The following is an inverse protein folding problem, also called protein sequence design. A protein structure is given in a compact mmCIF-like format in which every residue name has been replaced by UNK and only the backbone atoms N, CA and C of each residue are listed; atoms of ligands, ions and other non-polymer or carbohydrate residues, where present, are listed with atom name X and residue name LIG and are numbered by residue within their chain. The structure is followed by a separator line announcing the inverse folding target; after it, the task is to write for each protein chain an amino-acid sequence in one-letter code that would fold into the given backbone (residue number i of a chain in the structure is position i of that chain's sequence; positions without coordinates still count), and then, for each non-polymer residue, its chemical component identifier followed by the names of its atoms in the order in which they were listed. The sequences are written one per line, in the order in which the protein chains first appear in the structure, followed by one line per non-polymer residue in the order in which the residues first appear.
data_IF_878865635202
#
_entry.id   IF_878865635202
#
_cell.length_a   1.000
_cell.length_b   1.000
_cell.length_c   1.000
_cell.angle_alpha   90.00
_cell.angle_beta   90.00
_cell.angle_gamma   90.00
#
_symmetry.space_group_name_H-M   'P 1'
#
loop_
_entity.id
_entity.type
_entity.pdbx_description
1 polymer ?
#
# COMPACT_ATOMS: atom_id res chain seq x y z
N UNK A 1 -32.56 16.03 15.76
CA UNK A 1 -33.00 14.30 16.10
C UNK A 1 -31.95 13.25 15.30
N UNK A 2 -31.25 12.13 15.85
CA UNK A 2 -30.39 11.74 14.76
C UNK A 2 -31.34 10.94 14.30
N UNK A 3 -31.01 10.77 12.84
CA UNK A 3 -31.75 10.27 11.74
C UNK A 3 -31.75 8.76 12.23
N UNK A 4 -32.14 7.57 11.93
CA UNK A 4 -32.07 6.08 11.63
C UNK A 4 -30.89 5.62 11.11
N UNK A 5 -30.47 6.72 9.73
CA UNK A 5 -29.46 6.33 9.15
C UNK A 5 -28.47 7.87 9.19
N UNK A 6 -27.44 7.68 8.17
CA UNK A 6 -26.92 8.89 8.44
C UNK A 6 -26.38 9.58 6.80
N UNK A 7 -26.97 8.52 5.89
CA UNK A 7 -26.54 8.68 4.57
C UNK A 7 -27.01 8.21 3.87
N UNK A 8 -28.49 8.88 2.68
CA UNK A 8 -28.88 8.06 1.59
C UNK A 8 -28.33 8.96 0.33
N UNK A 9 -27.62 7.81 -0.25
CA UNK A 9 -27.24 8.68 -2.08
C UNK A 9 -28.38 8.00 -3.25
N UNK A 10 -29.02 8.88 -3.20
CA UNK A 10 -30.79 8.36 -4.41
C UNK A 10 -30.10 8.83 -6.12
N UNK A 11 -30.62 7.46 -6.49
CA UNK A 11 -31.11 8.05 -8.12
C UNK A 11 -29.56 8.25 -8.79
N UNK A 12 -28.66 7.35 -8.39
CA UNK A 12 -27.44 7.72 -9.31
C UNK A 12 -27.44 6.77 -10.33
N UNK A 13 -27.04 6.98 -11.72
CA UNK A 13 -27.06 6.52 -12.94
C UNK A 13 -26.48 4.98 -12.46
N UNK A 14 -24.97 4.63 -11.87
CA UNK A 14 -24.23 3.97 -11.75
C UNK A 14 -23.70 3.93 -10.11
N UNK A 15 -23.87 2.79 -10.13
CA UNK A 15 -23.07 2.37 -8.67
C UNK A 15 -22.45 1.04 -8.93
N UNK A 16 -20.51 1.20 -8.55
CA UNK A 16 -19.76 0.38 -9.08
C UNK A 16 -19.39 -0.19 -7.82
N UNK A 17 -19.49 -1.69 -7.97
CA UNK A 17 -19.17 -2.57 -6.54
C UNK A 17 -17.83 -2.98 -6.91
N UNK A 18 -17.18 -3.46 -7.61
CA UNK A 18 -16.17 -4.04 -8.25
C UNK A 18 -16.61 -5.58 -7.69
N UNK A 19 -16.99 -6.24 -6.79
CA UNK A 19 -17.48 -7.99 -6.91
C UNK A 19 -18.36 -8.00 -6.51
N UNK A 20 -19.39 -8.94 -6.56
CA UNK A 20 -20.76 -9.15 -6.63
C UNK A 20 -21.23 -10.37 -5.83
N UNK A 21 -20.15 -11.36 -5.61
CA UNK A 21 -20.46 -12.80 -5.29
C UNK A 21 -19.80 -13.16 -4.13
N UNK A 22 -19.49 -12.15 -3.09
CA UNK A 22 -18.77 -12.35 -2.31
C UNK A 22 -17.40 -12.54 -2.36
N UNK A 23 -16.64 -12.20 -4.04
CA UNK A 23 -15.34 -12.80 -4.03
C UNK A 23 -14.55 -12.10 -3.32
N UNK A 24 -13.26 -12.04 -2.38
CA UNK A 24 -12.32 -11.15 -1.98
C UNK A 24 -11.95 -10.53 -3.00
N UNK A 25 -11.07 -10.73 -4.14
CA UNK A 25 -10.50 -9.96 -4.90
C UNK A 25 -10.57 -10.96 -6.77
N UNK A 26 -10.64 -9.70 -7.54
CA UNK A 26 -11.08 -10.12 -8.95
C UNK A 26 -9.47 -10.64 -9.86
N UNK A 27 -9.55 -11.46 -10.46
CA UNK A 27 -8.19 -12.36 -11.33
C UNK A 27 -8.44 -12.58 -12.81
N UNK A 28 -6.95 -12.34 -13.22
CA UNK A 28 -7.74 -12.75 -14.59
C UNK A 28 -8.56 -12.45 -15.43
N UNK A 29 -9.25 -13.34 -16.05
CA UNK A 29 -10.39 -12.78 -16.72
C UNK A 29 -12.04 -11.78 -16.37
N UNK A 30 -11.62 -12.37 -14.86
CA UNK A 30 -12.82 -11.71 -13.94
C UNK A 30 -12.14 -10.03 -13.99
N UNK A 31 -11.06 -9.72 -14.08
CA UNK A 31 -10.71 -8.21 -13.78
C UNK A 31 -11.15 -7.45 -15.42
N UNK A 32 -11.84 -8.30 -16.40
CA UNK A 32 -12.46 -7.65 -17.59
C UNK A 32 -13.99 -7.24 -17.24
N UNK A 33 -14.22 -7.78 -16.16
CA UNK A 33 -15.51 -7.47 -15.74
C UNK A 33 -16.13 -6.87 -14.52
N UNK A 34 -17.00 -5.82 -14.79
CA UNK A 34 -17.05 -4.91 -13.55
C UNK A 34 -18.52 -4.55 -13.46
N UNK A 35 -18.37 -4.99 -11.68
CA UNK A 35 -20.38 -4.82 -11.50
C UNK A 35 -20.37 -3.50 -11.36
N UNK A 36 -21.67 -3.61 -12.15
CA UNK A 36 -22.09 -2.20 -12.38
C UNK A 36 -24.14 -2.38 -12.06
N UNK A 37 -24.19 -1.71 -11.27
CA UNK A 37 -25.56 -1.22 -10.83
C UNK A 37 -26.45 -0.20 -11.34
N UNK A 38 -27.32 -0.22 -12.42
CA UNK A 38 -27.50 1.12 -13.53
C UNK A 38 -28.86 1.38 -12.41
N UNK A 39 -29.13 2.72 -12.40
CA UNK A 39 -30.23 3.20 -11.98
C UNK A 39 -30.50 2.87 -10.19
N UNK A 40 -29.33 2.81 -9.38
CA UNK A 40 -29.11 2.69 -7.93
C UNK A 40 -29.56 3.56 -6.72
N UNK A 41 -29.47 2.91 -5.64
CA UNK A 41 -29.55 3.83 -4.54
C UNK A 41 -28.81 3.35 -3.27
N UNK A 42 -28.49 4.15 -2.75
CA UNK A 42 -27.22 3.18 -1.47
C UNK A 42 -27.58 3.73 0.10
N UNK A 43 -27.92 3.41 0.82
CA UNK A 43 -27.81 4.01 2.23
C UNK A 43 -26.32 3.35 3.14
N UNK A 44 -25.81 4.75 3.89
CA UNK A 44 -25.16 4.52 5.08
C UNK A 44 -25.62 4.49 6.10
N UNK A 45 -25.19 3.77 7.21
CA UNK A 45 -25.88 3.67 8.45
C UNK A 45 -24.94 4.24 9.47
N UNK A 46 -25.51 4.91 10.71
CA UNK A 46 -25.08 5.77 12.00
C UNK A 46 -23.30 5.09 11.89
N UNK A 47 -23.29 3.97 12.13
CA UNK A 47 -21.76 3.17 12.49
C UNK A 47 -21.08 3.13 11.02
N UNK A 48 -21.62 4.01 10.26
CA UNK A 48 -20.72 4.51 8.91
C UNK A 48 -20.61 3.25 7.74
N UNK A 49 -21.32 2.18 8.04
CA UNK A 49 -21.14 1.08 7.00
C UNK A 49 -22.24 1.31 6.17
N UNK A 50 -22.16 0.70 4.53
CA UNK A 50 -23.40 0.48 3.97
C UNK A 50 -24.45 -0.51 4.38
N UNK A 51 -25.61 0.02 4.85
CA UNK A 51 -26.88 -0.74 4.91
C UNK A 51 -27.38 -1.60 3.74
N UNK A 52 -27.56 -0.82 3.19
CA UNK A 52 -28.34 -1.71 1.68
C UNK A 52 -27.95 -0.92 0.18
N UNK A 53 -27.64 -1.45 -0.62
CA UNK A 53 -27.58 -1.14 -2.06
C UNK A 53 -28.66 -1.67 -3.03
N UNK A 54 -28.60 -0.99 -3.87
CA UNK A 54 -30.10 -1.30 -4.67
C UNK A 54 -30.59 -0.68 -6.04
N UNK A 55 -31.61 -1.11 -6.76
CA UNK A 55 -32.58 -0.15 -6.98
C UNK A 55 -32.87 0.89 -6.90
N UNK A 56 -33.19 1.81 -7.03
CA UNK A 56 -33.51 2.81 -6.45
C UNK A 56 -35.14 2.93 -5.55
N UNK A 57 -35.78 2.42 -7.20
CA UNK A 57 -37.40 2.55 -6.07
C UNK A 57 -37.29 1.31 -5.20
N UNK A 58 -36.68 0.53 -5.33
CA UNK A 58 -36.41 -0.93 -4.04
C UNK A 58 -35.93 -0.12 -2.75
N UNK A 59 -35.30 0.08 -2.57
CA UNK A 59 -34.40 1.35 -1.53
C UNK A 59 -35.35 2.68 -0.97
N UNK A 60 -35.96 3.00 -1.90
CA UNK A 60 -36.98 3.72 -1.59
C UNK A 60 -38.40 3.60 -0.91
N UNK A 61 -38.91 1.92 -1.21
CA UNK A 61 -39.99 1.50 -0.73
C UNK A 61 -39.78 0.53 0.69
N UNK A 62 -37.85 0.51 0.69
CA UNK A 62 -37.53 -0.59 1.67
C UNK A 62 -37.41 0.21 3.08
N UNK A 63 -37.24 1.77 2.67
CA UNK A 63 -36.57 2.56 3.67
C UNK A 63 -37.34 3.55 3.67
N UNK A 64 -38.93 3.67 3.29
CA UNK A 64 -40.02 4.57 3.45
C UNK A 64 -40.45 5.63 4.36
N UNK A 65 -40.05 5.01 5.68
CA UNK A 65 -40.54 5.27 7.20
C UNK A 65 -39.37 5.56 8.15
N UNK A 66 -37.90 5.49 6.91
CA UNK A 66 -36.67 5.72 8.13
C UNK A 66 -36.47 7.11 7.40
N UNK A 67 -35.92 7.53 8.10
CA UNK A 67 -34.93 9.30 9.03
C UNK A 67 -33.40 9.11 8.24
N UNK A 68 -32.76 10.12 7.73
CA UNK A 68 -31.67 10.19 7.08
C UNK A 68 -31.35 11.70 7.45
N UNK A 69 -30.05 11.47 7.91
CA UNK A 69 -29.25 12.53 8.84
C UNK A 69 -29.20 13.50 7.25
N UNK A 70 -28.77 12.87 6.47
CA UNK A 70 -28.37 13.67 4.96
C UNK A 70 -28.85 12.90 3.97
N UNK A 71 -29.37 13.80 2.58
CA UNK A 71 -29.70 13.04 1.80
C UNK A 71 -29.00 13.64 0.14
N UNK A 72 -28.51 12.65 -0.56
CA UNK A 72 -27.58 13.36 -1.55
C UNK A 72 -28.34 13.01 -2.69
N UNK A 73 -29.03 13.26 -3.73
CA UNK A 73 -29.44 13.15 -5.12
C UNK A 73 -28.05 13.00 -6.24
N UNK A 74 -27.89 11.95 -6.73
CA UNK A 74 -26.89 11.32 -7.66
C UNK A 74 -27.38 11.11 -8.74
N UNK A 75 -28.54 11.85 -9.62
CA UNK A 75 -29.37 11.68 -10.67
C UNK A 75 -27.93 11.99 -11.75
N UNK A 76 -27.62 11.31 -12.82
CA UNK A 76 -26.82 11.25 -14.01
C UNK A 76 -25.66 11.18 -13.15
N UNK A 77 -25.36 11.34 -11.98
CA UNK A 77 -24.14 10.77 -11.50
C UNK A 77 -23.49 9.25 -11.18
N UNK A 78 -22.25 8.85 -11.09
CA UNK A 78 -21.83 7.40 -10.86
C UNK A 78 -21.38 7.54 -9.43
N UNK A 79 -21.48 6.36 -8.56
CA UNK A 79 -21.15 6.31 -6.92
C UNK A 79 -19.76 5.34 -7.33
N UNK A 80 -18.58 5.66 -6.91
CA UNK A 80 -17.63 4.48 -7.16
C UNK A 80 -17.13 3.94 -5.50
N UNK A 81 -16.61 3.09 -5.24
CA UNK A 81 -15.68 3.08 -4.41
C UNK A 81 -14.84 4.16 -4.13
N UNK A 82 -14.65 4.09 -2.86
CA UNK A 82 -12.92 4.97 -2.38
C UNK A 82 -11.76 4.49 -3.43
N UNK A 83 -10.80 5.10 -3.62
CA UNK A 83 -9.61 4.79 -4.91
C UNK A 83 -8.51 4.00 -3.76
N UNK A 84 -7.80 3.74 -3.69
CA UNK A 84 -6.85 2.71 -2.55
C UNK A 84 -5.77 2.54 -3.56
N UNK A 85 -4.59 3.16 -2.85
CA UNK A 85 -3.28 3.60 -3.18
C UNK A 85 -2.32 2.83 -2.29
N UNK A 86 -2.03 1.26 -3.34
CA UNK A 86 -1.67 0.42 -2.45
C UNK A 86 0.21 0.14 -2.34
N UNK A 87 0.18 1.56 -2.75
CA UNK A 87 1.77 0.92 -2.61
C UNK A 87 2.19 2.45 -2.93
N UNK A 88 2.70 3.30 -1.59
CA UNK A 88 3.42 4.63 -2.20
C UNK A 88 4.67 4.77 -1.19
N UNK A 89 5.72 5.61 -1.52
CA UNK A 89 6.56 6.34 -0.28
C UNK A 89 6.39 7.36 0.00
N UNK A 90 5.21 7.92 0.78
CA UNK A 90 4.98 9.40 0.84
C UNK A 90 5.81 10.21 1.95
N UNK A 91 6.51 9.46 2.72
CA UNK A 91 7.20 10.61 4.10
C UNK A 91 8.86 10.30 2.93
N UNK A 92 9.05 12.04 2.53
CA UNK A 92 10.26 11.84 2.14
C UNK A 92 10.41 13.40 1.89
N UNK A 93 11.89 14.09 2.01
CA UNK A 93 12.16 15.23 2.04
C UNK A 93 13.10 15.39 0.99
N UNK A 94 13.30 16.76 0.18
CA UNK A 94 13.82 17.01 -0.86
C UNK A 94 12.87 16.71 -2.37
N UNK A 95 13.58 16.98 -3.37
CA UNK A 95 12.96 16.51 -4.40
C UNK A 95 14.25 16.05 -5.51
N UNK A 96 13.89 15.52 -6.15
CA UNK A 96 15.32 14.99 -7.52
C UNK A 96 14.90 15.27 -8.95
N UNK A 97 14.31 16.74 -9.06
CA UNK A 97 14.31 17.39 -10.17
C UNK A 97 15.63 17.59 -10.75
N UNK A 98 16.55 17.92 -9.98
CA UNK A 98 17.89 18.34 -10.66
C UNK A 98 18.32 17.00 -11.40
N UNK A 99 18.09 15.45 -10.81
CA UNK A 99 18.61 13.85 -11.39
C UNK A 99 17.72 13.92 -12.64
N UNK A 100 16.76 14.52 -12.82
CA UNK A 100 15.74 14.63 -13.61
C UNK A 100 16.16 15.69 -14.77
N UNK A 101 16.85 16.94 -14.78
CA UNK A 101 17.63 17.56 -15.17
C UNK A 101 18.76 16.94 -16.23
N UNK A 102 19.36 16.08 -15.48
CA UNK A 102 20.82 15.60 -15.88
C UNK A 102 20.58 14.68 -16.71
N UNK A 103 19.38 13.98 -16.85
CA UNK A 103 18.80 12.60 -17.41
C UNK A 103 18.46 12.91 -18.45
N UNK A 104 17.48 14.03 -18.85
CA UNK A 104 17.44 14.89 -20.12
C UNK A 104 18.51 15.24 -20.75
N UNK A 105 19.31 15.82 -19.85
CA UNK A 105 20.85 16.09 -20.76
C UNK A 105 22.06 14.79 -20.86
N UNK A 106 21.42 13.93 -21.07
CA UNK A 106 21.90 12.32 -21.30
C UNK A 106 23.04 11.63 -20.54
N UNK A 107 22.93 12.27 -18.90
CA UNK A 107 23.49 11.77 -18.33
C UNK A 107 23.05 9.89 -17.87
N UNK A 108 24.06 9.15 -17.40
CA UNK A 108 24.40 8.00 -17.09
C UNK A 108 23.64 7.70 -15.71
N UNK A 109 23.35 6.98 -15.25
CA UNK A 109 23.38 6.30 -14.05
C UNK A 109 24.42 6.74 -13.39
N UNK A 110 25.21 6.02 -13.66
CA UNK A 110 26.98 6.55 -12.88
C UNK A 110 27.08 8.04 -12.46
N UNK A 111 27.06 9.30 -13.91
CA UNK A 111 26.93 10.36 -13.36
C UNK A 111 26.25 10.75 -12.51
N UNK A 112 25.22 10.51 -12.42
CA UNK A 112 23.81 10.73 -11.21
C UNK A 112 24.32 10.84 -10.01
N UNK A 113 25.11 9.26 -9.80
CA UNK A 113 25.45 8.68 -8.48
C UNK A 113 26.78 9.33 -8.29
N UNK A 114 27.24 10.07 -8.82
CA UNK A 114 28.93 10.39 -8.69
C UNK A 114 28.06 11.93 -8.23
N UNK A 115 27.33 12.21 -8.84
CA UNK A 115 27.04 13.51 -8.50
C UNK A 115 26.28 14.12 -7.27
N UNK A 116 26.27 12.24 -6.58
CA UNK A 116 25.57 12.79 -4.85
C UNK A 116 23.66 12.47 -5.27
N UNK A 117 23.35 12.05 -6.02
CA UNK A 117 21.73 11.96 -6.45
C UNK A 117 21.47 10.24 -6.40
N UNK A 118 20.78 9.85 -6.88
CA UNK A 118 20.01 8.30 -6.41
C UNK A 118 19.35 8.27 -4.96
N UNK A 119 18.79 6.93 -4.67
CA UNK A 119 18.09 7.06 -3.16
C UNK A 119 18.88 7.46 -2.27
N UNK A 120 20.10 7.37 -2.41
CA UNK A 120 21.17 8.17 -0.86
C UNK A 120 20.78 9.43 -1.18
N UNK A 121 20.59 10.68 -1.88
CA UNK A 121 20.24 11.92 -2.05
C UNK A 121 19.20 12.03 -0.99
N UNK A 122 18.01 11.35 -1.60
CA UNK A 122 16.74 11.46 -0.62
C UNK A 122 17.04 10.79 0.69
N UNK A 123 17.51 9.86 0.87
CA UNK A 123 18.11 9.14 2.38
C UNK A 123 18.56 10.34 2.90
N UNK A 124 19.44 11.10 2.41
CA UNK A 124 20.52 12.29 2.89
C UNK A 124 19.47 13.32 3.84
N UNK A 125 18.62 13.55 2.76
CA UNK A 125 17.50 14.77 2.96
C UNK A 125 16.66 14.43 3.85
N UNK A 126 16.18 13.04 3.97
CA UNK A 126 14.93 12.78 4.88
C UNK A 126 15.87 12.64 6.26
N UNK A 127 16.95 12.20 6.70
CA UNK A 127 17.41 11.95 7.77
C UNK A 127 17.89 13.49 8.52
N UNK A 128 17.96 14.45 7.52
CA UNK A 128 18.39 16.14 7.66
C UNK A 128 16.95 16.52 8.35
N UNK A 129 15.72 16.01 7.61
CA UNK A 129 14.47 16.75 8.05
C UNK A 129 14.06 16.35 9.65
N UNK A 130 13.33 17.47 9.86
CA UNK A 130 12.65 17.11 11.12
C UNK A 130 11.42 16.31 11.02
N UNK A 131 10.83 15.85 11.99
CA UNK A 131 9.58 15.28 11.81
C UNK A 131 8.26 15.81 11.64
N UNK A 132 8.39 17.72 12.06
CA UNK A 132 7.20 18.42 11.46
C UNK A 132 7.66 18.34 10.34
N UNK A 133 8.79 18.85 9.40
CA UNK A 133 8.87 19.11 8.15
C UNK A 133 8.45 17.73 6.81
N UNK A 134 8.53 16.59 7.73
CA UNK A 134 8.11 14.98 7.26
C UNK A 134 6.73 15.43 7.39
N UNK A 135 5.92 15.35 8.26
CA UNK A 135 4.81 15.84 8.32
C UNK A 135 3.87 16.52 7.25
N UNK A 136 4.57 17.86 7.44
CA UNK A 136 3.80 19.10 7.26
C UNK A 136 3.60 18.66 4.84
N UNK A 137 5.07 17.52 4.58
CA UNK A 137 4.87 17.55 3.31
C UNK A 137 4.21 16.22 3.00
N UNK A 138 4.52 14.84 4.00
CA UNK A 138 3.41 14.49 3.96
C UNK A 138 2.01 14.49 3.82
N UNK A 139 1.51 15.88 4.65
CA UNK A 139 -0.16 16.06 4.40
C UNK A 139 -0.33 16.52 3.54
N UNK A 140 0.17 17.82 2.55
CA UNK A 140 0.20 18.28 1.65
C UNK A 140 0.22 16.82 0.74
N UNK A 141 0.74 15.95 0.78
CA UNK A 141 0.54 14.55 -0.46
C UNK A 141 -0.65 14.02 -0.29
N UNK A 142 -0.91 13.77 0.37
CA UNK A 142 -2.28 12.77 1.35
C UNK A 142 -3.68 13.72 0.79
N UNK A 143 -3.53 15.19 1.42
CA UNK A 143 -4.72 15.73 0.46
C UNK A 143 -4.60 15.91 -1.18
N UNK A 144 -3.67 16.22 -1.56
CA UNK A 144 -3.68 15.59 -3.26
C UNK A 144 -4.11 14.64 -3.39
N UNK A 145 -3.81 13.13 -3.04
CA UNK A 145 -4.83 12.13 -3.10
C UNK A 145 -5.70 12.31 -2.58
N UNK A 146 -6.63 13.00 -1.42
CA UNK A 146 -7.97 12.68 -1.51
C UNK A 146 -8.28 13.53 -2.47
N UNK A 147 -7.86 14.66 -2.48
CA UNK A 147 -8.71 15.27 -3.71
C UNK A 147 -9.08 14.79 -5.21
N UNK A 148 -8.28 13.69 -5.31
CA UNK A 148 -8.40 12.63 -6.46
C UNK A 148 -9.26 11.64 -6.21
N UNK A 149 -9.70 10.87 -5.20
CA UNK A 149 -10.64 10.60 -4.48
C UNK A 149 -10.05 9.04 -3.83
N UNK A 150 -8.76 9.39 -3.42
CA UNK A 150 -8.07 8.04 -2.88
C UNK A 150 -8.65 8.38 -1.07
N UNK A 151 -9.28 7.02 -0.44
CA UNK A 151 -9.59 7.13 1.00
C UNK A 151 -8.98 5.93 1.81
N UNK A 152 -7.90 5.38 1.09
CA UNK A 152 -7.02 4.22 1.55
C UNK A 152 -5.58 3.98 0.82
N UNK A 153 -4.75 4.49 1.60
CA UNK A 153 -2.88 4.59 1.05
C UNK A 153 -2.26 4.08 2.01
N UNK A 154 -1.48 3.07 1.56
CA UNK A 154 -0.04 2.26 1.86
C UNK A 154 0.86 3.09 2.06
N UNK A 155 1.00 3.37 3.32
CA UNK A 155 2.40 4.51 3.65
C UNK A 155 3.50 3.63 3.85
N UNK A 156 4.80 3.63 3.15
CA UNK A 156 6.37 2.92 3.26
C UNK A 156 7.11 3.93 4.09
N UNK A 157 8.06 3.59 5.01
CA UNK A 157 9.24 3.95 5.15
C UNK A 157 9.87 4.14 4.20
N UNK A 158 11.48 3.90 4.41
CA UNK A 158 12.46 3.20 3.56
C UNK A 158 13.65 4.19 3.30
N UNK A 159 13.10 5.53 3.46
CA UNK A 159 14.40 6.66 3.02
C UNK A 159 15.29 7.26 4.17
N UNK A 160 15.14 6.19 5.20
CA UNK A 160 16.27 6.15 6.28
C UNK A 160 17.58 5.22 6.27
N UNK A 161 16.86 4.44 6.35
CA UNK A 161 18.35 3.06 6.22
C UNK A 161 19.03 3.25 7.03
N UNK A 162 18.68 3.52 8.57
CA UNK A 162 19.15 3.40 9.47
C UNK A 162 17.43 3.03 10.96
N UNK A 163 18.41 3.29 12.10
CA UNK A 163 16.95 2.61 13.21
C UNK A 163 16.11 4.01 13.22
N UNK A 164 16.84 5.09 13.64
CA UNK A 164 16.65 6.06 13.85
C UNK A 164 15.23 6.98 12.90
N UNK A 165 15.73 6.99 11.71
CA UNK A 165 15.26 7.49 11.16
C UNK A 165 13.93 6.68 10.63
N UNK A 166 13.94 5.74 10.02
CA UNK A 166 13.19 4.40 10.24
C UNK A 166 11.94 4.72 10.66
N UNK A 167 11.78 4.49 12.59
CA UNK A 167 11.54 4.80 13.27
C UNK A 167 10.57 6.45 13.29
N UNK A 168 11.66 7.59 12.80
CA UNK A 168 10.76 8.72 12.80
C UNK A 168 9.92 8.91 11.70
N UNK A 169 10.13 8.57 10.43
CA UNK A 169 9.34 7.91 9.23
C UNK A 169 7.92 7.54 9.72
N UNK A 170 7.91 6.63 10.72
CA UNK A 170 6.88 5.44 11.26
C UNK A 170 6.08 6.35 12.44
N UNK A 171 6.71 7.29 13.05
CA UNK A 171 6.07 8.04 13.77
C UNK A 171 5.15 9.42 13.31
N UNK A 172 6.00 9.77 11.56
CA UNK A 172 4.88 10.94 11.43
C UNK A 172 4.05 10.11 10.14
N UNK A 173 3.97 8.76 9.56
CA UNK A 173 2.85 8.12 9.13
C UNK A 173 1.58 7.87 10.52
N UNK A 174 2.14 7.37 11.83
CA UNK A 174 1.14 7.12 12.70
C UNK A 174 0.31 8.49 13.40
N UNK A 175 1.35 9.68 13.16
CA UNK A 175 0.61 10.79 13.23
C UNK A 175 -0.48 11.57 12.26
N UNK A 176 0.10 11.15 10.95
CA UNK A 176 -1.25 11.29 10.22
C UNK A 176 -2.44 10.45 9.86
N UNK A 177 -2.14 9.06 10.35
CA UNK A 177 -3.26 8.12 10.77
C UNK A 177 -4.04 8.77 11.82
N UNK A 178 -3.52 9.16 12.75
CA UNK A 178 -4.49 10.15 13.75
C UNK A 178 -4.86 11.30 13.16
N UNK A 179 -4.32 11.84 12.73
CA UNK A 179 -5.00 13.72 12.46
C UNK A 179 -5.68 14.05 11.01
N UNK A 180 -5.88 12.89 10.32
CA UNK A 180 -5.95 12.77 8.90
C UNK A 180 -7.31 11.92 8.66
N UNK A 181 -8.41 12.55 7.87
CA UNK A 181 -9.71 11.76 7.51
C UNK A 181 -9.33 10.95 6.36
N UNK A 182 -7.69 9.98 6.43
CA UNK A 182 -7.96 8.78 5.46
C UNK A 182 -7.45 7.76 6.04
N UNK A 183 -7.66 6.72 5.54
CA UNK A 183 -7.11 5.14 5.82
C UNK A 183 -5.40 5.18 5.54
N UNK A 184 -4.84 4.89 6.69
CA UNK A 184 -3.38 4.65 6.32
C UNK A 184 -2.89 2.96 6.54
N UNK A 185 -2.23 2.44 5.93
CA UNK A 185 -1.82 1.37 6.27
C UNK A 185 -0.17 1.90 6.04
N UNK A 186 0.53 0.83 7.42
CA UNK A 186 1.85 1.38 7.19
C UNK A 186 2.50 0.11 7.27
N UNK A 187 3.88 0.57 6.38
CA UNK A 187 4.86 -0.43 5.98
C UNK A 187 6.39 -0.31 6.06
N UNK A 188 6.57 -0.86 7.22
CA UNK A 188 8.09 -0.53 7.15
C UNK A 188 9.04 -1.24 6.15
N UNK A 189 9.96 -0.51 5.59
CA UNK A 189 10.76 -0.74 4.33
C UNK A 189 11.91 -0.06 4.64
N UNK A 190 12.63 -0.83 6.21
CA UNK A 190 14.08 0.01 6.15
C UNK A 190 15.00 -1.02 5.43
N UNK A 191 14.15 -2.04 4.47
CA UNK A 191 15.17 -2.66 3.57
C UNK A 191 14.87 -2.34 2.28
N UNK A 192 15.12 -1.39 1.78
CA UNK A 192 14.84 -0.59 0.67
C UNK A 192 16.29 -0.43 -0.10
N UNK A 193 17.03 -0.32 0.65
CA UNK A 193 18.49 -0.31 -0.44
C UNK A 193 19.57 -0.96 0.76
N UNK A 194 20.91 -0.72 0.49
CA UNK A 194 21.38 -1.47 1.68
C UNK A 194 22.25 -0.17 2.12
N UNK A 195 22.50 0.80 3.34
CA UNK A 195 23.22 1.82 3.76
C UNK A 195 24.52 1.79 3.86
N UNK A 196 25.39 3.28 3.32
CA UNK A 196 26.67 2.65 2.91
C UNK A 196 27.35 2.78 3.81
N UNK A 197 28.56 1.76 3.44
CA UNK A 197 29.51 0.70 4.71
C UNK A 197 28.99 -0.17 5.17
N UNK A 198 27.44 -0.90 4.56
CA UNK A 198 27.28 -2.47 5.36
C UNK A 198 27.62 -2.62 3.62
N UNK A 199 27.19 -4.42 3.82
CA UNK A 199 26.92 -5.18 2.88
C UNK A 199 25.26 -5.33 3.41
N UNK A 200 24.51 -6.09 1.91
CA UNK A 200 23.38 -6.46 2.15
C UNK A 200 23.01 -7.24 3.33
N UNK A 201 24.14 -8.04 3.67
CA UNK A 201 23.92 -9.37 5.18
C UNK A 201 24.38 -8.57 6.53
N UNK A 202 24.72 -7.77 6.42
CA UNK A 202 25.18 -7.03 7.58
C UNK A 202 23.93 -5.71 7.92
N UNK A 203 23.25 -5.30 6.70
CA UNK A 203 22.04 -4.71 6.97
C UNK A 203 21.23 -5.34 7.43
N UNK A 204 20.45 -6.63 6.32
CA UNK A 204 19.54 -7.36 7.00
C UNK A 204 19.65 -8.42 8.04
N UNK A 205 20.96 -8.47 8.96
CA UNK A 205 21.64 -8.71 10.01
C UNK A 205 21.00 -7.80 11.52
N UNK A 206 21.43 -5.97 10.62
CA UNK A 206 20.97 -4.92 11.77
C UNK A 206 19.25 -4.95 12.03
N UNK A 207 18.72 -5.12 10.74
CA UNK A 207 17.27 -4.60 10.20
C UNK A 207 16.46 -6.26 11.60
N UNK A 208 16.77 -7.61 11.45
CA UNK A 208 16.52 -8.18 12.42
C UNK A 208 16.64 -8.44 13.47
N UNK A 209 18.06 -8.07 13.79
CA UNK A 209 18.48 -7.94 15.40
C UNK A 209 18.52 -6.52 16.34
N UNK A 210 18.23 -5.44 15.80
CA UNK A 210 17.85 -3.87 16.10
C UNK A 210 16.73 -3.60 15.78
N UNK A 211 16.25 -3.47 14.68
CA UNK A 211 15.06 -2.67 14.31
C UNK A 211 13.86 -3.28 14.39
N UNK A 212 13.48 -4.44 13.97
CA UNK A 212 12.47 -5.04 14.23
C UNK A 212 12.11 -5.52 15.72
N UNK A 213 12.73 -5.81 16.88
CA UNK A 213 12.40 -5.71 18.21
C UNK A 213 12.27 -4.34 18.58
N UNK A 214 12.74 -3.34 18.25
CA UNK A 214 12.40 -1.87 18.49
C UNK A 214 11.41 -1.61 18.15
N UNK A 215 10.75 -1.59 16.98
CA UNK A 215 9.50 -1.79 15.87
C UNK A 215 8.48 -1.87 17.19
N UNK A 216 8.36 -3.72 17.36
CA UNK A 216 7.86 -4.54 18.54
C UNK A 216 7.32 -3.84 19.74
N UNK A 217 8.18 -3.43 20.41
CA UNK A 217 8.72 -2.42 21.70
C UNK A 217 7.45 -1.68 21.59
N UNK A 218 7.66 -0.54 20.41
CA UNK A 218 6.67 0.73 20.17
C UNK A 218 5.13 0.35 19.64
N UNK A 219 5.52 -0.43 18.92
CA UNK A 219 3.79 -1.14 18.64
C UNK A 219 3.25 -1.36 19.45
N UNK A 220 3.58 -2.37 20.66
CA UNK A 220 2.72 -2.71 22.11
C UNK A 220 2.80 -1.61 22.81
N UNK A 221 3.17 -0.85 22.47
CA UNK A 221 3.22 0.44 23.71
C UNK A 221 2.24 1.64 23.12
N UNK A 222 1.90 1.04 21.93
CA UNK A 222 0.80 1.90 20.69
C UNK A 222 1.63 3.33 20.43
N UNK A 223 2.80 3.37 20.31
CA UNK A 223 3.55 4.90 19.35
C UNK A 223 3.64 4.48 18.21
N UNK A 224 3.80 3.61 17.73
CA UNK A 224 3.76 3.49 16.08
C UNK A 224 2.52 2.25 15.81
N UNK A 225 1.93 2.57 14.92
CA UNK A 225 1.33 1.07 14.20
C UNK A 225 1.52 0.80 13.17
N UNK A 226 2.37 -0.39 13.17
CA UNK A 226 3.07 -1.01 11.77
C UNK A 226 2.09 -2.01 10.73
N UNK A 227 1.22 -2.79 9.90
CA UNK A 227 1.02 -3.50 9.26
C UNK A 227 1.63 -4.22 8.46
N UNK A 228 2.52 -4.07 7.92
CA UNK A 228 3.59 -4.43 6.48
C UNK A 228 5.19 -4.37 6.82
N UNK A 229 5.74 -5.18 6.48
CA UNK A 229 7.36 -4.86 6.24
C UNK A 229 7.60 -5.43 4.45
N UNK A 230 8.34 -4.86 3.99
CA UNK A 230 8.53 -4.66 2.57
C UNK A 230 10.31 -4.43 2.87
N UNK A 231 10.82 -5.30 1.59
CA UNK A 231 12.45 -5.11 0.79
C UNK A 231 12.44 -5.45 -0.38
N UNK A 232 13.30 -4.74 -0.81
CA UNK A 232 13.82 -4.70 -2.33
C UNK A 232 14.52 -5.55 -2.52
N UNK A 233 14.03 -6.79 -3.17
CA UNK A 233 14.48 -7.58 -3.68
C UNK A 233 15.20 -7.97 -4.65
N UNK A 234 16.39 -7.50 -5.41
CA UNK A 234 17.43 -6.50 -6.46
C UNK A 234 18.48 -7.75 -6.36
N UNK A 235 18.83 -7.31 -7.51
CA UNK A 235 20.61 -7.81 -7.74
C UNK A 235 21.06 -6.03 -7.11
N UNK A 236 22.06 -6.76 -6.17
CA UNK A 236 23.00 -5.32 -5.64
C UNK A 236 21.95 -4.54 -4.73
N UNK A 237 21.32 -5.19 -4.18
CA UNK A 237 20.19 -4.36 -3.08
C UNK A 237 20.38 -5.43 -1.80
N UNK A 238 18.93 -6.47 -1.84
CA UNK A 238 18.68 -7.29 -0.64
C UNK A 238 18.65 -8.77 -1.76
N UNK A 239 19.38 -9.95 -1.51
CA UNK A 239 19.29 -11.07 -2.66
C UNK A 239 17.85 -11.84 -1.69
N UNK A 240 18.00 -12.92 -2.34
CA UNK A 240 16.50 -13.79 -2.00
C UNK A 240 16.73 -14.09 -0.58
N UNK A 241 17.91 -14.38 -0.16
CA UNK A 241 18.28 -14.86 1.43
C UNK A 241 17.72 -14.05 1.86
N UNK A 242 18.12 -12.37 1.86
CA UNK A 242 18.57 -11.32 2.75
C UNK A 242 16.97 -11.45 2.74
N UNK A 243 16.37 -11.11 1.65
CA UNK A 243 14.91 -11.00 1.68
C UNK A 243 14.06 -11.88 2.68
N UNK A 244 14.47 -13.17 2.25
CA UNK A 244 13.69 -14.48 3.09
C UNK A 244 13.93 -14.23 4.68
N UNK A 245 15.06 -13.95 4.53
CA UNK A 245 15.25 -13.96 6.59
C UNK A 245 14.53 -12.71 7.22
N UNK A 246 14.15 -11.46 6.42
CA UNK A 246 14.07 -10.20 6.86
C UNK A 246 12.37 -10.54 6.89
N UNK A 247 11.83 -10.65 6.16
CA UNK A 247 10.72 -11.27 5.84
C UNK A 247 9.78 -12.35 6.84
N UNK A 248 10.55 -12.91 6.69
CA UNK A 248 9.93 -14.45 7.93
C UNK A 248 10.21 -13.59 9.53
N UNK A 249 11.43 -12.88 9.95
CA UNK A 249 11.03 -12.22 11.15
C UNK A 249 10.02 -11.35 11.41
N UNK A 250 9.54 -10.47 10.39
CA UNK A 250 8.93 -9.32 10.42
C UNK A 250 7.33 -10.27 10.39
N UNK A 251 7.28 -11.53 9.53
CA UNK A 251 5.92 -12.71 10.11
C UNK A 251 5.74 -12.90 11.20
N UNK A 252 7.10 -13.57 11.81
CA UNK A 252 7.43 -13.84 13.20
C UNK A 252 6.90 -12.57 14.28
N UNK A 253 6.46 -11.62 13.52
CA UNK A 253 6.28 -10.49 14.78
C UNK A 253 4.74 -10.27 14.55
N UNK A 254 3.74 -10.70 13.65
CA UNK A 254 2.73 -10.30 12.99
C UNK A 254 2.78 -9.28 11.91
N UNK A 255 3.75 -9.12 11.17
CA UNK A 255 3.58 -8.20 10.24
C UNK A 255 3.39 -8.99 9.29
N UNK A 256 2.50 -8.43 8.16
CA UNK A 256 2.24 -8.90 6.52
C UNK A 256 3.15 -8.50 5.73
N UNK A 257 3.39 -9.43 4.69
CA UNK A 257 4.32 -9.65 4.26
C UNK A 257 4.23 -8.71 2.93
N UNK A 258 5.17 -7.95 2.12
CA UNK A 258 5.43 -7.63 1.15
C UNK A 258 6.76 -7.38 0.51
N UNK A 259 7.27 -7.25 -0.67
CA UNK A 259 8.32 -6.92 -1.39
C UNK A 259 8.11 -6.35 -2.80
N UNK A 260 9.04 -5.88 -3.01
CA UNK A 260 9.70 -5.13 -4.35
C UNK A 260 10.29 -6.40 -5.34
N UNK A 261 10.21 -6.53 -6.27
CA UNK A 261 10.78 -8.05 -6.91
C UNK A 261 10.76 -7.71 -7.85
N UNK A 262 11.66 -8.42 -8.41
CA UNK A 262 11.59 -8.91 -10.35
C UNK A 262 11.59 -7.34 -11.02
N UNK A 263 11.94 -5.93 -10.48
CA UNK A 263 11.66 -5.06 -10.91
C UNK A 263 12.95 -4.58 -12.50
N UNK A 264 13.94 -4.76 -11.87
CA UNK A 264 15.18 -4.51 -12.82
C UNK A 264 15.50 -5.74 -13.63
N UNK A 265 15.90 -6.84 -12.17
CA UNK A 265 16.29 -7.97 -12.88
C UNK A 265 15.71 -9.65 -12.24
N UNK A 266 15.36 -10.00 -13.47
CA UNK A 266 14.74 -11.22 -13.12
C UNK A 266 14.95 -12.33 -11.73
N UNK A 267 14.63 -11.95 -10.48
CA UNK A 267 15.01 -12.68 -9.12
C UNK A 267 14.31 -13.96 -8.55
N UNK A 268 13.15 -13.87 -9.30
CA UNK A 268 12.10 -14.87 -9.14
C UNK A 268 11.32 -14.83 -7.71
N UNK A 269 11.33 -13.44 -7.32
CA UNK A 269 10.96 -12.98 -6.03
C UNK A 269 9.59 -13.19 -5.89
N UNK A 270 8.80 -13.69 -7.15
CA UNK A 270 7.47 -14.01 -6.36
C UNK A 270 7.47 -15.39 -6.03
N UNK A 271 8.70 -16.27 -6.13
CA UNK A 271 9.01 -17.69 -5.57
C UNK A 271 9.22 -17.77 -3.91
N UNK A 272 9.76 -16.41 -3.71
CA UNK A 272 10.15 -15.99 -1.87
C UNK A 272 8.80 -15.94 -1.56
N UNK A 273 7.49 -15.44 -1.58
CA UNK A 273 6.13 -15.27 -1.06
C UNK A 273 5.63 -16.40 -0.99
N UNK A 274 5.76 -17.51 -2.45
CA UNK A 274 5.01 -18.75 -1.90
C UNK A 274 5.86 -19.61 -0.89
N UNK A 275 6.82 -19.66 -0.79
CA UNK A 275 7.66 -20.53 0.18
C UNK A 275 7.47 -19.73 1.77
N UNK A 276 7.53 -18.71 1.95
CA UNK A 276 7.27 -17.91 2.75
C UNK A 276 5.48 -18.18 3.49
N UNK A 277 4.53 -17.81 2.34
CA UNK A 277 3.17 -18.48 2.58
C UNK A 277 2.76 -19.47 2.99
N UNK A 278 3.08 -20.15 1.89
CA UNK A 278 3.44 -22.39 2.12
C UNK A 278 3.57 -22.57 3.31
N UNK A 279 4.57 -21.81 4.62
CA UNK A 279 4.53 -22.89 5.54
C UNK A 279 3.71 -22.83 6.45
N UNK A 280 1.97 -22.77 5.98
CA UNK A 280 0.78 -22.76 6.68
C UNK A 280 -0.11 -23.44 5.88
N UNK A 281 0.18 -23.97 4.07
CA UNK A 281 -0.95 -24.49 3.47
C UNK A 281 -0.18 -26.11 2.78
N UNK A 282 -1.28 -26.86 3.15
CA UNK A 282 -1.40 -28.20 2.35
C UNK A 282 -0.90 -28.26 1.29
N UNK A 283 0.30 -29.30 1.24
CA UNK A 283 0.85 -29.63 -0.22
C UNK A 283 -0.16 -30.05 -1.20
N UNK A 284 -1.58 -29.44 -1.92
CA UNK A 284 -2.52 -29.68 -2.77
C UNK A 284 -2.79 -27.80 -3.28
N UNK A 285 -2.42 -27.14 -2.33
CA UNK A 285 -2.29 -25.71 -3.02
C UNK A 285 -1.17 -25.93 -4.26
N UNK A 286 -0.05 -26.50 -4.00
CA UNK A 286 1.25 -26.21 -4.90
C UNK A 286 1.11 -27.21 -6.16
N UNK A 287 0.54 -28.09 -6.81
CA UNK A 287 0.12 -28.48 -7.55
C UNK A 287 -1.10 -28.02 -8.76
N UNK A 288 -2.11 -27.39 -7.30
CA UNK A 288 -2.87 -26.26 -8.47
C UNK A 288 -2.10 -24.86 -8.94
N UNK A 289 -1.17 -24.29 -8.70
CA UNK A 289 -0.15 -23.38 -8.92
C UNK A 289 1.06 -23.35 -9.53
N UNK A 290 1.41 -24.64 -9.76
CA UNK A 290 2.25 -25.30 -10.29
C UNK A 290 1.80 -25.04 -11.50
N UNK A 291 0.39 -26.18 -12.22
CA UNK A 291 0.05 -26.21 -13.38
C UNK A 291 -0.36 -24.65 -14.25
N UNK A 292 -1.07 -23.33 -13.37
CA UNK A 292 -0.85 -22.49 -13.38
C UNK A 292 0.14 -21.07 -14.25
N UNK A 293 1.43 -22.00 -13.79
CA UNK A 293 2.93 -21.89 -14.65
C UNK A 293 3.26 -22.63 -15.49
N UNK A 294 2.37 -23.77 -15.99
CA UNK A 294 3.41 -24.90 -16.77
C UNK A 294 2.30 -24.94 -18.09
N UNK A 295 1.54 -23.50 -18.02
CA UNK A 295 0.58 -23.14 -19.45
C UNK A 295 1.88 -22.18 -20.10
N UNK A 296 2.43 -22.00 -19.70
CA UNK A 296 3.46 -21.14 -20.63
C UNK A 296 4.71 -21.34 -21.74
N UNK A 297 4.70 -22.88 -21.54
CA UNK A 297 5.46 -23.17 -22.70
C UNK A 297 4.50 -23.70 -23.83
N UNK A 298 3.77 -23.83 -24.64
CA UNK A 298 3.29 -24.46 -25.61
C UNK A 298 3.05 -22.86 -26.80
N UNK A 299 3.05 -21.79 -26.49
CA UNK A 299 2.48 -20.77 -26.72
C UNK A 299 3.72 -19.92 -28.17
N UNK A 300 5.09 -20.76 -28.08
CA UNK A 300 6.32 -20.20 -29.00
C UNK A 300 6.43 -21.31 -29.95
N UNK A 301 5.46 -22.07 -30.45
CA UNK A 301 6.06 -22.29 -32.03
C UNK A 301 4.62 -22.74 -32.65
N UNK A 302 4.64 -21.86 -34.01
CA UNK A 302 3.73 -22.23 -34.81
C UNK A 302 2.17 -21.03 -35.18
#
# INVERSE_FOLDING_TARGET
MAGDHRLLLENARQVVLVCTRGERFLARDALRSLAVLEGASLVVGTDGFIKAIGPADAIKKQFSEETFEERIDCSGKCILPGLVDAHTHPVWAGDRVHEFAMKLAGATYMDIHQAGGGINFTVERTRQASEEELFSSLQQRLQCMMSAGTTLVECKSGYGLNLETELKMLRVIERARRELDIGISATYCGAHSVPKGKTATEAADDIINSHLPKLKELSRNGQIHVDNIDVFCEKGVFDLDSTRRILQAGKDMGLQINFHGDELHPMKAAEVRLTLCCSVVNTHAMESLRSLFKDRSGLLKR
#
